data_IF_770474626061
#
_entry.id   IF_770474626061
#
_cell.length_a   1.000
_cell.length_b   1.000
_cell.length_c   1.000
_cell.angle_alpha   90.00
_cell.angle_beta   90.00
_cell.angle_gamma   90.00
#
_symmetry.space_group_name_H-M   'P 1'
#
loop_
_entity.id
_entity.type
_entity.pdbx_description
1 polymer ?
#
# COMPACT_ATOMS: atom_id res chain seq x y z
N UNK A 1 13.93 -10.07 25.42
CA UNK A 1 15.00 -9.76 24.19
C UNK A 1 15.46 -9.66 23.25
N UNK A 2 16.67 -9.54 23.18
CA UNK A 2 17.52 -8.76 22.50
C UNK A 2 17.54 -9.12 21.03
N UNK A 3 17.71 -8.02 20.20
CA UNK A 3 17.54 -8.16 19.42
C UNK A 3 18.85 -7.36 18.36
N UNK A 4 20.19 -8.48 17.84
CA UNK A 4 21.28 -8.17 16.82
C UNK A 4 21.02 -7.12 15.93
N UNK A 5 21.82 -5.49 15.89
CA UNK A 5 21.24 -4.37 14.66
C UNK A 5 22.73 -4.98 14.04
N UNK A 6 22.27 -4.78 12.40
CA UNK A 6 23.55 -5.17 12.06
C UNK A 6 24.22 -3.55 11.57
N UNK A 7 25.44 -3.87 10.93
CA UNK A 7 26.05 -2.59 11.19
C UNK A 7 25.47 -1.18 10.17
N UNK A 8 25.12 -1.94 9.21
CA UNK A 8 23.83 -0.76 8.11
C UNK A 8 22.73 -0.28 8.92
N UNK A 9 22.22 -0.95 9.52
CA UNK A 9 21.44 -0.78 10.33
C UNK A 9 21.76 0.18 11.56
N UNK A 10 22.82 0.41 12.29
CA UNK A 10 23.32 1.03 12.70
C UNK A 10 23.76 2.54 12.82
N UNK A 11 24.58 2.05 11.15
CA UNK A 11 25.04 3.76 10.52
C UNK A 11 23.69 4.48 10.09
N UNK A 12 22.66 3.66 10.10
CA UNK A 12 21.22 4.34 9.67
C UNK A 12 20.74 5.25 10.68
N UNK A 13 20.62 4.46 11.64
CA UNK A 13 20.54 5.06 13.26
C UNK A 13 21.32 6.01 13.55
N UNK A 14 22.82 6.25 13.41
CA UNK A 14 23.27 6.86 13.72
C UNK A 14 23.15 8.34 12.67
N UNK A 15 23.12 8.35 11.36
CA UNK A 15 22.55 9.18 10.11
C UNK A 15 21.32 9.96 11.02
N UNK A 16 20.65 9.16 11.07
CA UNK A 16 18.73 9.80 12.21
C UNK A 16 19.07 10.57 12.76
N UNK A 17 19.98 10.33 14.07
CA UNK A 17 20.45 11.03 14.85
C UNK A 17 21.31 12.20 15.31
N UNK A 18 21.92 12.11 14.09
CA UNK A 18 23.00 13.41 13.61
C UNK A 18 22.45 14.53 12.79
N UNK A 19 21.15 14.29 12.58
CA UNK A 19 20.03 15.26 11.54
C UNK A 19 19.39 15.69 12.73
N UNK A 20 19.60 15.46 13.81
CA UNK A 20 19.33 16.35 14.76
C UNK A 20 18.00 16.32 15.06
N UNK A 21 17.01 15.15 13.75
CA UNK A 21 15.63 14.79 14.18
C UNK A 21 14.86 14.50 15.47
N UNK A 22 15.90 13.15 15.94
CA UNK A 22 15.35 12.07 16.62
C UNK A 22 16.26 12.41 17.85
N UNK A 23 16.28 12.49 19.22
CA UNK A 23 16.68 12.13 20.44
C UNK A 23 17.35 11.14 20.99
N UNK A 24 16.75 10.12 20.18
CA UNK A 24 17.36 8.56 20.81
C UNK A 24 17.20 7.44 19.75
N UNK A 25 17.97 6.41 19.40
CA UNK A 25 18.20 5.13 19.16
C UNK A 25 16.60 4.74 18.82
N UNK A 26 15.95 4.90 20.01
CA UNK A 26 14.55 4.14 20.41
C UNK A 26 13.90 4.61 19.93
N UNK A 27 13.51 6.13 19.49
CA UNK A 27 12.47 6.93 18.93
C UNK A 27 12.69 6.75 17.42
N UNK A 28 14.02 6.36 16.68
CA UNK A 28 14.02 6.15 15.86
C UNK A 28 13.64 5.09 15.07
N UNK A 29 13.77 3.72 15.82
CA UNK A 29 13.10 2.37 16.03
C UNK A 29 11.73 2.27 16.18
N UNK A 30 11.28 3.06 17.38
CA UNK A 30 9.47 3.06 17.20
C UNK A 30 8.79 3.72 16.15
N UNK A 31 9.66 4.78 15.19
CA UNK A 31 8.76 5.06 13.66
C UNK A 31 9.30 4.47 13.38
N UNK A 32 10.51 3.58 12.62
CA UNK A 32 10.08 2.45 11.71
C UNK A 32 9.51 1.25 11.84
N UNK A 33 8.65 1.17 13.20
CA UNK A 33 7.75 -0.06 13.73
C UNK A 33 6.33 0.70 13.12
N UNK A 34 6.37 2.10 13.24
CA UNK A 34 4.89 2.78 13.16
C UNK A 34 5.09 2.70 11.65
N UNK A 35 5.88 2.96 11.05
CA UNK A 35 5.51 3.11 9.84
C UNK A 35 5.87 1.99 8.79
N UNK A 36 5.90 0.49 9.47
CA UNK A 36 5.94 -0.87 8.83
C UNK A 36 4.58 -1.13 9.30
N UNK A 37 4.54 -0.69 10.54
CA UNK A 37 2.30 -1.35 11.24
C UNK A 37 1.64 -0.35 9.89
N UNK A 38 1.87 0.88 9.78
CA UNK A 38 0.76 1.68 8.73
C UNK A 38 0.85 0.83 7.44
N UNK A 39 2.14 0.45 6.58
CA UNK A 39 2.37 -0.24 5.27
C UNK A 39 1.50 -1.55 5.27
N UNK A 40 1.58 -1.99 6.44
CA UNK A 40 1.06 -3.34 6.75
C UNK A 40 -0.37 -3.55 6.98
N UNK A 41 -0.91 -2.49 7.34
CA UNK A 41 -2.30 -2.54 8.07
C UNK A 41 -2.90 -0.96 6.14
N UNK A 42 -2.33 -0.66 5.58
CA UNK A 42 -2.76 -0.05 4.00
C UNK A 42 -2.86 -1.23 3.45
N UNK A 43 -1.64 -2.38 2.96
CA UNK A 43 -2.25 -3.59 2.26
C UNK A 43 -3.08 -4.74 2.44
N UNK A 44 -3.12 -4.65 3.73
CA UNK A 44 -4.32 -5.78 4.20
C UNK A 44 -5.87 -5.18 4.01
N UNK A 45 -6.16 -3.75 3.99
CA UNK A 45 -7.02 -2.75 3.21
C UNK A 45 -7.13 -2.97 1.93
N UNK A 46 -6.32 -2.91 1.44
CA UNK A 46 -6.34 -2.64 -0.46
C UNK A 46 -6.06 -4.03 -0.41
N UNK A 47 -6.05 -5.19 -0.33
CA UNK A 47 -6.73 -6.48 0.07
C UNK A 47 -7.48 -6.69 0.01
N UNK A 48 -8.14 -6.50 1.17
CA UNK A 48 -9.85 -6.46 1.53
C UNK A 48 -10.66 -5.73 -0.27
N UNK A 49 -10.21 -4.43 0.35
CA UNK A 49 -11.15 -3.80 -0.93
C UNK A 49 -10.97 -4.50 -2.10
N UNK A 50 -10.09 -4.84 -2.84
CA UNK A 50 -9.73 -5.61 -3.93
C UNK A 50 -10.60 -7.24 -4.13
N UNK A 51 -10.53 -7.92 -3.24
CA UNK A 51 -11.01 -9.08 -3.53
C UNK A 51 -13.03 -9.10 -3.05
N UNK A 52 -13.49 -8.06 -2.37
CA UNK A 52 -14.43 -7.60 -2.99
C UNK A 52 -14.83 -7.18 -3.70
N UNK A 53 -13.81 -6.15 -4.72
CA UNK A 53 -14.47 -5.57 -6.25
C UNK A 53 -14.48 -6.93 -6.80
N UNK A 54 -13.36 -8.18 -7.07
CA UNK A 54 -13.32 -9.01 -7.92
C UNK A 54 -14.55 -9.89 -7.78
N UNK A 55 -14.96 -10.07 -6.39
CA UNK A 55 -15.99 -11.08 -5.70
C UNK A 55 -17.48 -10.21 -6.74
N UNK A 56 -17.97 -9.04 -6.84
CA UNK A 56 -18.66 -8.30 -6.73
C UNK A 56 -18.67 -8.39 -8.58
N UNK A 57 -17.39 -8.53 -9.05
CA UNK A 57 -17.47 -8.04 -10.44
C UNK A 57 -17.31 -9.77 -11.51
N UNK A 58 -17.40 -10.91 -10.39
CA UNK A 58 -17.70 -12.17 -10.97
C UNK A 58 -18.90 -12.37 -10.83
N UNK A 59 -19.82 -11.98 -9.72
CA UNK A 59 -21.19 -12.20 -9.12
C UNK A 59 -22.18 -11.05 -10.70
N UNK A 60 -21.47 -9.98 -10.91
CA UNK A 60 -21.74 -9.23 -12.07
C UNK A 60 -21.72 -10.32 -13.56
N UNK A 61 -20.92 -11.08 -14.37
CA UNK A 61 -20.08 -11.77 -14.70
C UNK A 61 -21.34 -12.56 -14.62
N UNK A 62 -21.84 -13.37 -13.40
CA UNK A 62 -22.64 -14.78 -13.45
C UNK A 62 -23.76 -13.97 -13.78
N UNK A 63 -24.49 -12.54 -13.40
CA UNK A 63 -25.75 -12.51 -14.52
C UNK A 63 -25.48 -11.66 -15.67
N UNK A 64 -25.06 -12.27 -16.47
CA UNK A 64 -24.82 -11.75 -17.94
C UNK A 64 -24.42 -9.94 -17.63
N UNK A 65 -24.17 -9.52 -16.89
CA UNK A 65 -23.85 -7.93 -17.03
C UNK A 65 -22.37 -7.42 -17.25
N UNK A 66 -21.59 -8.61 -17.93
CA UNK A 66 -20.68 -8.21 -18.88
C UNK A 66 -20.84 -7.45 -20.04
N UNK A 67 -19.79 -5.89 -20.07
CA UNK A 67 -19.77 -5.25 -21.08
C UNK A 67 -19.10 -5.88 -22.46
N UNK A 68 -19.89 -5.71 -23.79
CA UNK A 68 -19.01 -6.30 -25.19
C UNK A 68 -17.87 -4.49 -24.79
N UNK A 69 -16.56 -5.21 -25.63
CA UNK A 69 -15.32 -4.53 -26.15
C UNK A 69 -15.32 -3.57 -26.63
N UNK A 70 -16.13 -4.13 -28.18
CA UNK A 70 -16.60 -2.63 -28.78
C UNK A 70 -17.31 -1.61 -28.40
N UNK A 71 -18.15 -1.75 -27.43
CA UNK A 71 -18.93 -0.81 -26.64
C UNK A 71 -18.35 0.18 -26.05
N UNK A 72 -17.98 -0.48 -25.02
CA UNK A 72 -16.95 -0.23 -24.41
C UNK A 72 -15.54 1.10 -24.86
N UNK A 73 -15.08 0.72 -25.46
CA UNK A 73 -14.68 1.30 -26.64
C UNK A 73 -14.82 2.58 -27.07
N UNK A 74 -16.25 2.66 -27.27
CA UNK A 74 -16.75 3.81 -28.33
C UNK A 74 -17.05 4.36 -26.77
N UNK A 75 -18.00 4.24 -25.88
CA UNK A 75 -18.57 5.01 -24.99
C UNK A 75 -17.05 5.45 -24.12
N UNK A 76 -16.12 4.86 -23.64
CA UNK A 76 -14.59 5.73 -23.51
C UNK A 76 -14.28 6.61 -24.34
N UNK A 77 -14.07 6.71 -25.87
CA UNK A 77 -13.23 7.32 -27.00
C UNK A 77 -14.22 8.60 -27.10
N UNK A 78 -15.79 8.63 -27.05
CA UNK A 78 -16.99 9.73 -26.43
C UNK A 78 -16.77 10.30 -25.40
N UNK A 79 -16.25 10.14 -23.87
CA UNK A 79 -16.06 10.44 -22.82
C UNK A 79 -14.51 11.42 -22.32
N UNK A 80 -13.35 11.15 -23.35
CA UNK A 80 -12.19 11.52 -23.36
C UNK A 80 -12.36 12.78 -24.28
N UNK A 81 -13.16 12.91 -24.99
CA UNK A 81 -13.21 13.59 -26.37
C UNK A 81 -14.01 14.81 -25.96
N UNK A 82 -15.09 14.96 -24.74
CA UNK A 82 -15.15 16.17 -23.92
C UNK A 82 -13.85 16.32 -22.94
#
# INVERSE_FOLDING_TARGET
>A
MSIALKNEQEQFIQKKLQSGKYSSADEVIFEAFRLLEERDQHYEQWLQDTRQKVADGLAQLDRGEGLDDESVMARLKERVRM
#
